data_IF_096156829663
#
_entry.id   IF_096156829663
#
_cell.length_a   1.000
_cell.length_b   1.000
_cell.length_c   1.000
_cell.angle_alpha   90.00
_cell.angle_beta   90.00
_cell.angle_gamma   90.00
#
_symmetry.space_group_name_H-M   'P 1'
#
loop_
_entity.id
_entity.type
_entity.pdbx_description
1 polymer ?
#
# COMPACT_ATOMS: atom_id res chain seq x y z
N UNK A 1 -9.57 -0.86 -9.12
CA UNK A 1 -8.73 -0.45 -8.07
C UNK A 1 -8.64 -1.42 -6.52
N UNK A 2 -9.89 -1.54 -6.23
CA UNK A 2 -9.49 -2.30 -4.49
C UNK A 2 -9.78 -3.89 -4.77
N UNK A 3 -10.33 -4.18 -5.89
CA UNK A 3 -10.41 -5.58 -6.01
C UNK A 3 -8.85 -5.99 -6.30
N UNK A 4 -8.16 -5.34 -7.13
CA UNK A 4 -6.74 -5.94 -7.28
C UNK A 4 -5.87 -5.60 -6.48
N UNK A 5 -6.23 -4.65 -5.50
CA UNK A 5 -5.14 -5.39 -3.80
C UNK A 5 -5.81 -6.32 -3.32
N UNK A 6 -7.00 -6.58 -3.41
CA UNK A 6 -7.33 -8.25 -3.07
C UNK A 6 -6.71 -9.22 -3.60
N UNK A 7 -7.22 -8.80 -4.55
CA UNK A 7 -6.01 -10.01 -5.57
C UNK A 7 -4.44 -10.25 -5.33
N UNK A 8 -3.79 -9.47 -4.68
CA UNK A 8 -2.61 -9.64 -4.31
C UNK A 8 -2.47 -10.36 -2.94
N UNK A 9 -3.43 -9.96 -1.81
CA UNK A 9 -3.95 -10.93 -0.86
C UNK A 9 -4.24 -12.46 -1.11
N UNK A 10 -5.20 -12.59 -1.96
CA UNK A 10 -5.14 -13.81 -2.48
C UNK A 10 -4.24 -14.58 -2.81
N UNK A 11 -3.26 -13.56 -3.57
CA UNK A 11 -1.71 -14.37 -4.15
C UNK A 11 -0.74 -14.86 -3.11
N UNK A 12 -0.68 -14.02 -1.94
CA UNK A 12 0.16 -13.90 -0.83
C UNK A 12 -0.55 -15.00 0.02
N UNK A 13 -1.81 -15.35 0.43
CA UNK A 13 -2.41 -16.53 0.93
C UNK A 13 -2.21 -18.05 0.08
N UNK A 14 -2.04 -17.67 -1.08
CA UNK A 14 -2.22 -19.35 -1.40
C UNK A 14 -0.07 -19.44 -1.44
N UNK A 15 0.58 -18.44 -1.76
CA UNK A 15 1.90 -18.57 -1.95
C UNK A 15 2.14 -19.22 -0.27
N UNK A 16 1.75 -18.39 0.69
CA UNK A 16 2.07 -18.99 2.27
C UNK A 16 1.62 -20.52 2.54
N UNK A 17 0.60 -20.57 1.62
CA UNK A 17 -0.27 -22.53 1.87
C UNK A 17 0.53 -23.15 1.48
N UNK A 18 1.15 -22.58 -0.04
CA UNK A 18 2.36 -23.83 -0.41
C UNK A 18 3.51 -24.38 -0.51
N UNK A 19 3.79 -23.28 0.98
CA UNK A 19 5.16 -23.59 1.77
C UNK A 19 4.94 -24.00 2.88
N UNK A 20 4.08 -24.13 3.10
CA UNK A 20 3.36 -24.22 4.95
C UNK A 20 4.31 -25.40 5.49
N UNK A 21 4.14 -26.66 4.76
CA UNK A 21 5.11 -27.98 5.02
C UNK A 21 6.18 -27.59 4.31
N UNK A 22 7.11 -26.90 3.52
CA UNK A 22 8.05 -26.97 3.16
C UNK A 22 9.69 -26.44 4.27
N UNK A 23 10.09 -26.84 4.74
CA UNK A 23 11.42 -26.99 5.38
C UNK A 23 12.31 -25.71 5.54
N UNK A 24 12.43 -25.41 4.10
CA UNK A 24 13.51 -24.71 3.26
C UNK A 24 13.41 -23.81 3.34
N UNK A 25 14.86 -23.12 4.11
CA UNK A 25 15.00 -21.45 4.20
C UNK A 25 14.40 -20.59 3.31
N UNK A 26 14.45 -20.88 2.46
CA UNK A 26 13.50 -19.87 1.50
C UNK A 26 11.86 -19.93 1.30
N UNK A 27 11.37 -21.08 1.74
CA UNK A 27 10.19 -21.29 2.66
C UNK A 27 9.68 -20.52 3.74
N UNK A 28 10.36 -20.49 4.44
CA UNK A 28 10.65 -20.31 5.73
C UNK A 28 10.49 -18.91 5.82
N UNK A 29 11.40 -18.23 5.01
CA UNK A 29 11.05 -16.69 4.47
C UNK A 29 9.69 -16.15 4.06
N UNK A 30 9.17 -16.93 3.27
CA UNK A 30 7.93 -16.63 2.53
C UNK A 30 7.04 -16.21 3.75
N UNK A 31 7.33 -17.47 4.53
CA UNK A 31 6.36 -17.09 5.47
C UNK A 31 6.60 -16.17 6.28
N UNK A 32 7.75 -16.04 6.48
CA UNK A 32 8.15 -14.59 7.40
C UNK A 32 7.42 -13.34 7.06
N UNK A 33 7.70 -13.20 5.41
CA UNK A 33 7.79 -11.86 4.93
C UNK A 33 5.93 -11.50 4.69
N UNK A 34 5.03 -12.68 4.04
CA UNK A 34 4.19 -12.58 3.67
C UNK A 34 3.13 -11.82 4.21
N UNK A 35 3.27 -12.51 5.96
CA UNK A 35 2.69 -11.78 7.11
C UNK A 35 2.94 -9.80 7.08
N UNK A 36 4.12 -9.65 6.85
CA UNK A 36 4.35 -8.40 6.77
C UNK A 36 3.86 -7.27 5.80
N UNK A 37 3.63 -7.83 4.57
CA UNK A 37 2.96 -7.07 3.19
C UNK A 37 1.86 -7.30 2.99
N UNK A 38 1.03 -8.27 4.46
CA UNK A 38 -0.41 -8.23 4.05
C UNK A 38 -1.05 -6.68 4.91
N UNK A 39 -0.71 -5.86 6.52
CA UNK A 39 -1.01 -4.94 6.49
C UNK A 39 -0.90 -3.80 5.54
N UNK A 40 0.59 -3.61 4.76
CA UNK A 40 0.43 -2.97 4.16
C UNK A 40 -0.80 -2.45 2.78
N UNK A 41 -0.75 -3.96 1.95
CA UNK A 41 -1.92 -3.87 1.42
C UNK A 41 -3.34 -3.54 1.89
N UNK A 42 -3.56 -4.01 2.58
CA UNK A 42 -4.97 -3.76 3.67
C UNK A 42 -5.00 -1.92 3.61
N UNK A 43 -3.91 -1.61 4.32
CA UNK A 43 -3.90 -0.22 4.22
C UNK A 43 -4.20 0.92 3.26
N UNK A 44 -3.65 -0.04 2.07
CA UNK A 44 -3.77 0.68 0.93
C UNK A 44 -5.10 0.99 0.70
N UNK A 45 -6.11 -0.49 0.64
CA UNK A 45 -7.18 -1.27 0.34
C UNK A 45 -8.12 -0.61 1.22
N UNK A 46 -7.77 0.11 2.57
CA UNK A 46 -8.69 0.52 2.95
C UNK A 46 -8.60 2.38 2.69
N UNK A 47 -7.31 2.83 2.46
CA UNK A 47 -7.79 4.04 1.79
C UNK A 47 -8.24 4.13 0.62
N UNK A 48 -7.61 3.43 0.06
CA UNK A 48 -9.05 3.71 -1.91
C UNK A 48 -9.47 4.02 -1.39
N UNK A 49 -10.48 2.76 -0.71
CA UNK A 49 -11.94 2.35 -0.56
C UNK A 49 -12.47 3.85 0.20
N UNK A 50 -11.75 4.67 0.79
CA UNK A 50 -12.18 5.94 1.53
C UNK A 50 -12.09 6.94 0.80
N UNK A 51 -11.45 7.05 0.21
CA UNK A 51 -11.24 8.28 -1.13
C UNK A 51 -12.28 8.33 -2.53
N UNK A 52 -12.50 6.73 -2.63
CA UNK A 52 -13.16 6.22 -3.86
C UNK A 52 -14.33 7.02 -3.98
N UNK A 53 -14.81 7.38 -5.13
CA UNK A 53 -15.82 8.00 -5.57
C UNK A 53 -17.11 7.01 -5.61
N UNK A 54 -17.12 5.37 -6.20
CA UNK A 54 -17.86 4.49 -5.96
C UNK A 54 -19.00 4.32 -4.91
N UNK A 55 -18.56 4.91 -3.68
CA UNK A 55 -18.94 4.77 -2.55
C UNK A 55 -20.01 6.10 -2.10
N UNK A 56 -20.97 5.79 -3.19
CA UNK A 56 -21.65 7.05 -3.10
C UNK A 56 -22.77 7.39 -2.02
N UNK A 57 -22.50 7.05 -0.75
CA UNK A 57 -23.16 7.51 0.56
C UNK A 57 -22.42 8.48 0.90
N UNK A 58 -21.27 8.90 1.09
CA UNK A 58 -20.24 9.60 1.93
C UNK A 58 -19.51 10.08 1.59
N UNK A 59 -18.92 10.89 0.08
CA UNK A 59 -17.61 11.33 0.12
C UNK A 59 -18.14 12.62 1.10
N UNK A 60 -17.15 12.70 1.83
CA UNK A 60 -16.81 13.79 2.63
C UNK A 60 -16.32 15.24 2.28
N UNK A 61 -16.09 14.76 0.85
CA UNK A 61 -14.88 16.23 0.64
C UNK A 61 -14.37 16.34 -1.14
N UNK A 62 -14.85 17.48 -1.66
CA UNK A 62 -14.34 17.81 -2.96
C UNK A 62 -12.80 17.87 -3.27
N UNK A 63 -11.89 17.72 -4.10
CA UNK A 63 -10.79 18.45 -4.30
C UNK A 63 -11.23 19.80 -4.74
N UNK A 64 -10.26 20.86 -4.27
CA UNK A 64 -10.53 22.16 -4.83
C UNK A 64 -10.71 22.52 -5.85
N UNK A 65 -11.29 23.49 -6.63
CA UNK A 65 -11.70 23.54 -7.90
C UNK A 65 -10.15 24.51 -8.49
N UNK A 66 -8.96 25.47 -7.49
CA UNK A 66 -7.84 25.66 -8.04
C UNK A 66 -7.05 24.35 -8.35
N UNK A 67 -7.14 23.06 -8.36
CA UNK A 67 -6.50 22.13 -8.72
C UNK A 67 -5.68 22.10 -10.18
N UNK A 68 -4.48 22.24 -10.39
CA UNK A 68 -4.35 22.36 -11.78
C UNK A 68 -4.24 20.83 -12.42
N UNK A 69 -4.02 21.05 -13.37
CA UNK A 69 -4.36 19.90 -14.50
C UNK A 69 -3.37 18.83 -14.31
N UNK A 70 -1.86 19.21 -13.78
CA UNK A 70 -1.06 18.40 -13.17
C UNK A 70 -1.27 17.21 -12.30
N UNK A 71 -1.99 18.05 -11.10
CA UNK A 71 -1.95 17.66 -9.49
C UNK A 71 -3.17 16.39 -10.14
N UNK A 72 -4.02 16.85 -11.01
CA UNK A 72 -5.31 16.15 -10.98
C UNK A 72 -4.81 14.59 -11.87
N UNK A 73 -4.33 15.05 -12.60
CA UNK A 73 -3.54 13.66 -13.83
C UNK A 73 -2.32 12.70 -12.44
N UNK A 74 -1.78 13.42 -11.69
CA UNK A 74 -0.98 12.26 -10.39
C UNK A 74 -2.11 12.08 -9.39
N UNK A 75 -3.14 12.92 -8.99
CA UNK A 75 -3.86 12.14 -8.10
C UNK A 75 -4.72 10.53 -9.09
N UNK A 76 -5.09 10.95 -10.24
CA UNK A 76 -5.83 9.73 -11.28
C UNK A 76 -4.23 8.72 -11.63
N UNK A 77 -3.26 8.78 -11.95
CA UNK A 77 -1.96 8.12 -11.72
C UNK A 77 -1.86 7.23 -10.47
N UNK A 78 -1.08 8.15 -9.81
CA UNK A 78 -0.49 7.43 -8.68
C UNK A 78 -1.10 5.73 -8.06
N UNK A 79 -2.73 5.92 -8.33
CA UNK A 79 -2.72 4.79 -7.60
C UNK A 79 -2.46 3.32 -8.63
N UNK A 80 -2.56 3.59 -9.53
CA UNK A 80 -2.13 2.28 -10.98
C UNK A 80 -0.96 2.01 -10.77
N UNK A 81 0.16 3.23 -10.54
CA UNK A 81 1.66 3.06 -9.99
C UNK A 81 1.99 2.56 -8.79
N UNK A 82 1.03 2.50 -7.82
CA UNK A 82 1.13 2.14 -6.21
C UNK A 82 0.48 0.57 -6.58
N UNK A 83 -0.41 0.62 -7.10
CA UNK A 83 -0.59 -1.27 -7.44
C UNK A 83 0.35 -1.97 -8.28
N UNK A 84 1.15 -1.49 -9.32
CA UNK A 84 1.86 -2.24 -9.69
C UNK A 84 3.57 -2.05 -8.94
N UNK A 85 3.47 -1.38 -7.90
CA UNK A 85 4.85 -2.11 -6.98
C UNK A 85 4.37 -2.72 -6.43
N UNK A 86 3.08 -2.91 -5.64
CA UNK A 86 2.46 -4.22 -4.93
C UNK A 86 2.52 -5.55 -6.14
N UNK A 87 1.98 -5.38 -7.01
CA UNK A 87 2.64 -6.83 -7.69
C UNK A 87 3.43 -7.17 -7.92
N UNK A 88 4.84 -6.22 -8.27
CA UNK A 88 5.83 -6.56 -8.18
C UNK A 88 6.87 -7.27 -6.78
N UNK A 89 6.19 -6.54 -5.62
CA UNK A 89 6.66 -7.07 -4.34
C UNK A 89 6.07 -8.14 -3.95
N UNK A 90 4.83 -8.80 -4.08
CA UNK A 90 4.65 -9.85 -4.03
C UNK A 90 5.24 -11.13 -5.19
N UNK A 91 5.60 -10.63 -6.52
CA UNK A 91 5.88 -11.32 -7.41
C UNK A 91 7.34 -11.91 -7.15
N UNK A 92 7.86 -10.82 -6.90
CA UNK A 92 9.36 -10.97 -5.89
C UNK A 92 9.47 -12.12 -5.00
N UNK A 93 8.26 -11.42 -4.08
CA UNK A 93 8.66 -12.84 -3.26
C UNK A 93 8.61 -14.50 -3.31
N UNK A 94 7.52 -14.24 -4.67
CA UNK A 94 7.10 -16.12 -5.21
C UNK A 94 8.42 -16.42 -5.94
N UNK A 95 8.80 -15.28 -6.98
CA UNK A 95 10.21 -15.44 -7.58
C UNK A 95 11.38 -15.71 -6.79
N UNK A 96 11.64 -15.13 -5.93
CA UNK A 96 13.23 -15.36 -5.01
C UNK A 96 13.35 -16.86 -4.72
N UNK A 97 11.72 -17.51 -4.58
CA UNK A 97 12.13 -18.96 -3.80
C UNK A 97 12.25 -19.52 -5.03
N UNK A 98 11.33 -19.35 -6.34
CA UNK A 98 11.45 -20.75 -7.32
C UNK A 98 12.98 -20.20 -7.98
N UNK A 99 13.44 -18.91 -8.13
CA UNK A 99 14.97 -19.52 -8.40
C UNK A 99 16.20 -19.39 -7.41
N UNK A 100 15.88 -19.70 -6.30
CA UNK A 100 17.13 -19.79 -5.31
C UNK A 100 17.46 -18.73 -4.75
N UNK A 101 17.10 -17.37 -5.23
CA UNK A 101 17.06 -16.61 -4.72
C UNK A 101 16.89 -14.85 -4.07
N UNK A 102 16.77 -15.53 -2.62
CA UNK A 102 15.88 -14.58 -2.38
C UNK A 102 16.72 -12.97 -2.08
N UNK A 103 18.18 -13.20 -2.03
CA UNK A 103 18.84 -12.05 -2.18
C UNK A 103 18.66 -11.08 -3.38
N UNK A 104 18.56 -11.38 -4.58
CA UNK A 104 18.40 -10.32 -5.41
C UNK A 104 16.81 -9.93 -5.41
N UNK A 105 15.99 -10.71 -5.41
CA UNK A 105 14.18 -10.74 -4.55
C UNK A 105 14.30 -9.50 -3.84
N UNK A 106 14.76 -9.65 -2.89
CA UNK A 106 15.19 -8.60 -1.79
C UNK A 106 15.05 -7.16 -2.46
N UNK A 107 16.39 -7.19 -2.91
CA UNK A 107 16.46 -5.67 -3.55
C UNK A 107 15.50 -4.97 -4.24
N UNK A 108 14.85 -5.62 -5.53
CA UNK A 108 13.90 -5.49 -5.79
C UNK A 108 12.78 -5.26 -5.37
N UNK A 109 12.07 -5.98 -3.95
CA UNK A 109 11.33 -5.76 -3.37
C UNK A 109 11.64 -4.17 -2.32
N UNK A 110 12.72 -3.82 -1.88
CA UNK A 110 12.96 -2.68 -1.51
C UNK A 110 12.70 -1.68 -2.11
N UNK A 111 13.24 -1.99 -3.41
CA UNK A 111 12.91 -0.81 -4.48
C UNK A 111 11.44 -0.57 -4.80
N UNK A 112 10.80 -1.20 -4.88
CA UNK A 112 9.02 -1.87 -4.92
C UNK A 112 8.27 -1.03 -3.90
N UNK A 113 8.96 -1.10 -2.25
CA UNK A 113 8.56 -0.26 -1.41
C UNK A 113 9.01 1.01 -1.36
N UNK A 114 9.69 1.71 -1.78
CA UNK A 114 10.11 3.05 -1.18
C UNK A 114 9.78 3.82 -2.43
N UNK A 115 9.54 3.16 -4.03
CA UNK A 115 8.81 3.65 -5.01
C UNK A 115 7.08 3.43 -4.60
N UNK A 116 6.54 2.28 -4.05
CA UNK A 116 5.15 2.69 -3.69
C UNK A 116 5.00 4.01 -2.59
N UNK A 117 6.24 4.46 -1.67
CA UNK A 117 5.92 5.08 -0.51
C UNK A 117 5.68 6.28 -1.24
N UNK A 118 6.82 6.43 -1.92
CA UNK A 118 6.72 8.02 -2.60
C UNK A 118 5.61 8.21 -3.33
N UNK A 119 5.14 7.64 -4.00
CA UNK A 119 3.40 7.46 -4.24
C UNK A 119 2.17 7.94 -3.37
N UNK A 120 2.84 7.41 -2.66
CA UNK A 120 1.90 7.40 -1.28
C UNK A 120 1.89 8.46 -0.85
N UNK A 121 2.84 8.88 -0.23
CA UNK A 121 3.26 10.24 0.29
C UNK A 121 3.14 11.30 -0.12
N UNK A 122 3.48 11.78 -1.57
CA UNK A 122 2.98 12.61 -2.66
C UNK A 122 1.02 12.51 -2.59
N UNK A 123 0.84 11.49 -3.04
CA UNK A 123 -1.24 11.48 -2.37
C UNK A 123 -1.51 12.08 -1.13
N UNK A 124 -1.01 11.69 -0.38
CA UNK A 124 -1.51 12.34 1.02
C UNK A 124 -1.41 13.73 0.95
N UNK A 125 -0.35 13.92 0.58
CA UNK A 125 0.28 15.66 0.52
C UNK A 125 -1.02 16.52 -0.12
N UNK A 126 -0.72 16.14 -1.49
CA UNK A 126 -2.33 16.11 -2.40
C UNK A 126 -3.61 16.55 -1.82
N UNK A 127 -3.59 15.19 -1.21
CA UNK A 127 -5.01 15.27 -0.55
C UNK A 127 -5.24 16.40 1.01
N UNK A 128 -3.98 16.24 1.31
CA UNK A 128 -4.54 17.17 2.67
C UNK A 128 -4.16 18.67 2.67
N UNK A 129 -3.41 19.27 1.14
CA UNK A 129 -3.60 20.42 0.62
C UNK A 129 -5.24 20.83 -0.16
N UNK A 130 -5.89 19.98 -0.85
CA UNK A 130 -6.89 19.94 -2.03
C UNK A 130 -8.02 19.63 -1.48
N UNK A 131 -8.30 19.33 -0.36
CA UNK A 131 -9.20 18.69 0.48
C UNK A 131 -10.13 20.05 0.66
N UNK A 132 -11.45 19.82 0.15
CA UNK A 132 -12.35 20.86 0.22
C UNK A 132 -13.53 20.07 1.28
N UNK A 133 -14.38 20.38 2.67
CA UNK A 133 -15.22 19.01 3.02
C UNK A 133 -16.60 19.78 2.51
N UNK A 134 -17.18 18.46 1.57
CA UNK A 134 -18.54 18.79 1.48
C UNK A 134 -19.99 18.78 2.07
N UNK A 135 -20.27 20.35 1.98
CA UNK A 135 -21.09 20.62 2.93
C UNK A 135 -22.55 19.89 3.28
N UNK A 136 -22.64 19.74 4.58
CA UNK A 136 -23.46 18.65 5.31
C UNK A 136 -24.35 19.51 6.07
N UNK A 137 -25.65 19.58 6.70
CA UNK A 137 -25.97 20.62 7.65
C UNK A 137 -25.25 20.21 8.94
N UNK A 138 -24.25 19.54 8.84
CA UNK A 138 -23.76 18.89 10.52
C UNK A 138 -21.76 19.85 9.85
N UNK A 139 -21.59 20.57 11.45
CA UNK A 139 -20.54 21.46 11.23
C UNK A 139 -19.40 21.30 10.66
N UNK A 140 -19.27 21.68 9.57
CA UNK A 140 -18.01 21.45 8.49
C UNK A 140 -16.80 21.37 9.12
N UNK A 141 -16.16 22.55 10.41
CA UNK A 141 -15.23 21.99 11.37
C UNK A 141 -15.06 20.94 11.49
N UNK A 142 -15.95 20.26 11.90
CA UNK A 142 -15.76 18.51 12.45
C UNK A 142 -15.62 17.41 11.55
N UNK A 143 -15.93 17.22 10.03
CA UNK A 143 -15.74 16.97 8.99
C UNK A 143 -14.62 17.09 8.67
N UNK A 144 -13.77 17.98 8.61
CA UNK A 144 -12.91 18.21 7.93
C UNK A 144 -11.84 17.79 8.97
N UNK A 145 -11.92 18.47 9.94
CA UNK A 145 -10.72 17.53 11.50
C UNK A 145 -11.04 15.90 11.39
N UNK A 146 -11.93 15.34 11.27
CA UNK A 146 -12.36 14.37 11.44
C UNK A 146 -11.33 13.04 9.91
N UNK A 147 -11.61 14.21 8.82
CA UNK A 147 -10.94 13.44 7.69
C UNK A 147 -9.40 13.55 7.65
N UNK A 148 -9.22 14.71 8.02
CA UNK A 148 -7.27 14.79 8.39
C UNK A 148 -6.48 14.70 9.71
N UNK A 149 -7.47 13.57 10.62
CA UNK A 149 -6.92 13.30 11.62
C UNK A 149 -6.81 11.98 11.49
N UNK A 150 -7.83 11.33 10.71
CA UNK A 150 -7.69 9.51 9.69
C UNK A 150 -6.79 9.57 8.90
N UNK A 151 -6.53 10.65 8.09
CA UNK A 151 -5.32 10.77 6.76
C UNK A 151 -4.33 10.66 8.03
N UNK A 152 -3.79 11.29 8.50
CA UNK A 152 -2.06 11.36 9.62
C UNK A 152 -2.26 10.15 10.36
N UNK A 153 -3.24 9.05 10.80
CA UNK A 153 -3.45 7.94 11.59
C UNK A 153 -2.85 7.06 10.74
N UNK A 154 -3.85 6.99 9.65
CA UNK A 154 -2.92 6.11 8.28
C UNK A 154 -2.42 6.19 7.70
N UNK A 155 -1.44 7.76 7.66
CA UNK A 155 -0.36 7.73 7.15
C UNK A 155 1.10 7.25 8.25
N UNK A 156 0.67 7.32 9.25
CA UNK A 156 1.68 6.95 10.25
C UNK A 156 1.52 5.22 10.38
N UNK A 157 0.37 4.75 9.96
CA UNK A 157 0.19 3.16 9.95
C UNK A 157 1.03 2.70 8.98
N UNK A 158 0.51 3.39 7.95
CA UNK A 158 1.48 3.29 6.62
C UNK A 158 3.05 2.87 6.62
N UNK A 159 3.50 3.97 7.19
CA UNK A 159 5.17 4.25 7.89
C UNK A 159 5.41 3.16 8.70
N UNK A 160 4.94 2.95 9.30
CA UNK A 160 5.15 1.50 10.40
C UNK A 160 5.27 0.27 10.06
N UNK A 161 4.30 -0.27 9.21
CA UNK A 161 4.00 -1.21 8.22
C UNK A 161 5.22 -1.15 6.95
N UNK A 162 5.51 -0.20 6.80
CA UNK A 162 6.83 0.25 5.18
C UNK A 162 8.05 -0.21 6.05
N UNK A 163 8.05 0.11 7.10
CA UNK A 163 9.80 0.22 8.17
C UNK A 163 9.73 -1.04 7.92
N UNK A 164 8.55 -1.93 9.24
CA UNK A 164 8.81 -3.45 9.83
C UNK A 164 9.29 -4.17 8.10
N UNK A 165 9.10 -4.09 6.85
CA UNK A 165 8.99 -5.03 6.26
C UNK A 165 10.27 -4.50 5.82
N UNK A 166 11.06 -3.51 5.27
CA UNK A 166 12.12 -3.10 4.98
C UNK A 166 13.30 -3.92 6.48
N UNK A 167 13.14 -3.70 7.46
CA UNK A 167 13.52 -3.91 8.23
C UNK A 167 13.75 -5.88 8.57
N UNK A 168 13.03 -6.42 7.96
CA UNK A 168 12.95 -7.52 7.88
C UNK A 168 13.61 -8.18 6.74
N UNK A 169 13.39 -7.35 5.33
CA UNK A 169 14.38 -7.35 4.23
C UNK A 169 15.65 -7.39 4.23
N UNK A 170 16.37 -6.97 5.34
CA UNK A 170 17.37 -6.27 5.75
C UNK A 170 18.48 -7.29 6.41
N UNK A 171 17.75 -8.69 7.27
CA UNK A 171 18.15 -9.56 7.57
C UNK A 171 18.83 -10.86 6.36
N UNK A 172 20.00 -10.97 6.27
CA UNK A 172 20.60 -11.83 5.31
C UNK A 172 19.67 -13.04 5.46
N UNK A 173 19.90 -14.25 4.41
CA UNK A 173 19.28 -15.47 3.95
C UNK A 173 20.74 -16.17 3.76
N UNK A 174 20.62 -16.95 4.45
CA UNK A 174 22.24 -17.74 4.22
C UNK A 174 21.34 -18.73 3.06
N UNK A 175 22.60 -18.44 1.98
CA UNK A 175 21.17 -19.20 0.50
C UNK A 175 22.66 -20.43 0.75
N UNK A 176 22.96 -21.27 1.06
CA UNK A 176 23.78 -22.64 1.39
C UNK A 176 22.70 -23.42 0.73
#
# INVERSE_FOLDING_TARGET
MVPCFIRQLALLANLTNDHKDNDSILARRVIQLAPLIVPGIKLLTTFYNRISITNTKKLQFKLDTEINSQTLFQLHGDPDSILFRCEVLVGQLGYGHDANSMTLASGHMREAINNASGFVDSTVVLLDLYHIPLSSEIDHLSLESDFKTWLFEWHGLWHTAKNRLLDALSIPVDEN
#
